data_IF_651479281373
#
_entry.id   IF_651479281373
#
_cell.length_a   1.000
_cell.length_b   1.000
_cell.length_c   1.000
_cell.angle_alpha   90.00
_cell.angle_beta   90.00
_cell.angle_gamma   90.00
#
_symmetry.space_group_name_H-M   'P 1'
#
loop_
_entity.id
_entity.type
_entity.pdbx_description
1 polymer ?
#
# COMPACT_ATOMS: atom_id res chain seq x y z
N UNK A 1 14.53 0.75 1.75
CA UNK A 1 13.20 0.54 0.25
C UNK A 1 12.09 0.73 1.41
N UNK A 2 10.87 1.33 0.53
CA UNK A 2 9.58 1.74 0.84
C UNK A 2 8.48 0.11 1.87
N UNK A 3 8.96 -0.62 1.05
CA UNK A 3 8.22 -2.13 0.89
C UNK A 3 9.10 -2.92 1.34
N UNK A 4 8.46 -4.16 1.93
CA UNK A 4 9.13 -5.71 2.29
C UNK A 4 9.87 -6.13 1.18
N UNK A 5 8.86 -6.34 0.63
CA UNK A 5 8.81 -7.00 -1.20
C UNK A 5 10.26 -6.00 -2.04
N UNK A 6 10.73 -4.93 -1.90
CA UNK A 6 11.69 -4.15 -2.92
C UNK A 6 13.32 -4.82 -1.58
N UNK A 7 12.91 -5.35 -0.34
CA UNK A 7 13.93 -5.78 0.41
C UNK A 7 14.76 -7.44 -0.06
N UNK A 8 13.59 -8.06 -0.07
CA UNK A 8 13.32 -9.08 -0.24
C UNK A 8 13.38 -9.39 -1.80
N UNK A 9 13.75 -8.68 -2.95
CA UNK A 9 13.43 -8.55 -4.35
C UNK A 9 12.30 -9.32 -4.72
N UNK A 10 11.04 -9.49 -4.15
CA UNK A 10 9.92 -9.99 -4.32
C UNK A 10 8.80 -9.59 -5.22
N UNK A 11 8.26 -9.98 -6.43
CA UNK A 11 7.70 -9.18 -7.29
C UNK A 11 6.33 -9.89 -7.42
N UNK A 12 5.34 -9.42 -6.43
CA UNK A 12 4.14 -9.96 -6.48
C UNK A 12 2.89 -9.70 -7.15
N UNK A 13 2.06 -10.40 -7.53
CA UNK A 13 0.78 -9.94 -8.36
C UNK A 13 -0.16 -9.23 -7.57
N UNK A 14 0.08 -9.15 -6.27
CA UNK A 14 -0.79 -8.64 -4.88
C UNK A 14 -0.27 -8.66 -4.41
N UNK A 15 -0.76 -7.30 -3.48
CA UNK A 15 0.35 -6.49 -2.39
C UNK A 15 -1.16 -5.67 -1.35
N UNK A 16 -1.13 -6.75 -0.42
CA UNK A 16 -2.25 -6.07 0.61
C UNK A 16 -1.18 -4.69 1.00
N UNK A 17 -1.77 -3.49 1.88
CA UNK A 17 -1.55 -2.89 2.39
C UNK A 17 -2.79 -2.06 3.53
N UNK A 18 -1.96 -1.44 4.81
CA UNK A 18 -2.94 -1.19 5.30
C UNK A 18 -2.15 -0.20 7.10
N UNK A 19 -2.75 -0.24 8.16
CA UNK A 19 -1.33 0.61 9.34
C UNK A 19 -1.14 1.85 8.99
N UNK A 20 0.15 1.43 8.55
CA UNK A 20 1.17 2.63 7.86
C UNK A 20 0.76 3.97 6.89
N UNK A 21 -0.22 3.13 5.97
CA UNK A 21 -0.67 4.32 4.90
C UNK A 21 -1.33 4.84 4.76
N UNK A 22 -1.66 5.06 6.47
CA UNK A 22 -2.30 6.62 7.35
C UNK A 22 -1.51 6.81 8.30
N UNK A 23 -0.34 6.16 8.48
CA UNK A 23 -0.03 5.83 10.15
C UNK A 23 -0.86 6.14 11.28
N UNK A 24 -2.06 5.08 10.51
CA UNK A 24 -2.61 4.93 12.12
C UNK A 24 -4.14 6.24 12.55
N UNK A 25 -3.63 7.23 11.61
CA UNK A 25 -4.81 8.46 11.50
C UNK A 25 -5.93 8.06 11.29
N UNK A 26 -6.64 7.44 10.54
CA UNK A 26 -7.43 6.66 9.78
C UNK A 26 -7.49 5.22 9.48
N UNK A 27 -9.00 4.95 9.93
CA UNK A 27 -8.51 3.30 9.27
C UNK A 27 -8.67 2.83 7.72
N UNK A 28 -7.63 2.88 6.77
CA UNK A 28 -7.89 2.54 5.25
C UNK A 28 -7.20 1.21 5.23
N UNK A 29 -7.33 0.57 4.02
CA UNK A 29 -6.55 -0.79 3.15
C UNK A 29 -6.59 -0.85 2.15
N UNK A 30 -5.55 -1.14 1.15
CA UNK A 30 -6.19 -1.28 -0.44
C UNK A 30 -4.94 -2.59 -0.25
N UNK A 31 -5.50 -3.36 -1.61
CA UNK A 31 -5.48 -4.61 -1.92
C UNK A 31 -4.67 -3.93 -3.27
N UNK A 32 -3.35 -3.77 -3.58
CA UNK A 32 -2.34 -3.41 -4.79
C UNK A 32 -2.81 -4.65 -5.62
N UNK A 33 -2.70 -4.35 -7.09
CA UNK A 33 -3.08 -5.85 -8.36
C UNK A 33 -2.50 -5.07 -9.43
N UNK A 34 -1.07 -5.78 -9.86
CA UNK A 34 -0.58 -5.95 -11.17
C UNK A 34 -1.53 -5.59 -11.95
N UNK A 35 -0.59 -4.77 -12.87
CA UNK A 35 -1.36 -4.89 -14.72
C UNK A 35 -1.86 -5.94 -15.12
N UNK A 36 -0.77 -7.03 -15.08
CA UNK A 36 -1.05 -8.51 -15.57
C UNK A 36 -2.18 -9.05 -15.19
N UNK A 37 -2.87 -8.57 -13.88
CA UNK A 37 -4.18 -9.21 -13.40
C UNK A 37 -5.19 -8.46 -13.74
N UNK A 38 -5.15 -7.01 -13.44
CA UNK A 38 -5.72 -6.25 -13.82
C UNK A 38 -6.45 -6.46 -14.93
N UNK A 39 -5.24 -6.60 -16.51
CA UNK A 39 -5.99 -6.78 -17.50
C UNK A 39 -6.81 -8.21 -17.86
N UNK A 40 -6.67 -8.89 -16.66
CA UNK A 40 -7.79 -9.88 -17.28
C UNK A 40 -9.02 -9.95 -16.65
N UNK A 41 -9.17 -8.76 -15.76
CA UNK A 41 -10.39 -8.40 -15.70
C UNK A 41 -10.90 -7.80 -16.40
N UNK A 42 -10.34 -6.38 -16.40
CA UNK A 42 -10.44 -5.38 -17.75
C UNK A 42 -10.65 -6.09 -19.56
N UNK A 43 -10.24 -7.01 -19.53
CA UNK A 43 -10.29 -8.01 -20.81
C UNK A 43 -11.68 -7.98 -21.40
N UNK A 44 -12.56 -8.44 -20.28
CA UNK A 44 -13.93 -9.17 -20.30
C UNK A 44 -14.69 -7.88 -20.51
N UNK A 45 -15.46 -8.13 -21.94
CA UNK A 45 -16.12 -6.54 -22.05
C UNK A 45 -17.65 -7.48 -21.84
N UNK A 46 -17.86 -8.35 -20.76
CA UNK A 46 -19.33 -8.79 -20.61
C UNK A 46 -18.77 -7.87 -18.73
N UNK A 47 -20.16 -8.17 -18.22
CA UNK A 47 -20.33 -8.30 -17.06
C UNK A 47 -19.40 -9.41 -15.66
N UNK A 48 -19.34 -10.63 -16.37
CA UNK A 48 -18.47 -11.51 -15.43
C UNK A 48 -17.19 -11.00 -14.99
N UNK A 49 -16.42 -10.13 -16.25
CA UNK A 49 -15.24 -10.20 -15.30
C UNK A 49 -15.21 -9.32 -14.11
N UNK A 50 -16.05 -8.42 -13.96
CA UNK A 50 -16.16 -7.50 -12.85
C UNK A 50 -16.20 -8.09 -11.64
N UNK A 51 -15.14 -7.58 -10.77
CA UNK A 51 -14.90 -7.39 -9.05
C UNK A 51 -15.84 -7.48 -8.53
N UNK A 52 -17.09 -7.97 -8.09
CA UNK A 52 -18.40 -7.90 -7.68
C UNK A 52 -18.35 -8.17 -5.92
N UNK A 53 -17.00 -7.19 -5.54
CA UNK A 53 -17.18 -6.87 -3.88
C UNK A 53 -16.37 -5.49 -3.87
N UNK A 54 -16.59 -5.22 -2.84
CA UNK A 54 -16.59 -3.75 -2.00
C UNK A 54 -17.48 -3.94 -0.72
N UNK A 55 -16.86 -2.76 0.09
CA UNK A 55 -17.41 -2.49 1.59
C UNK A 55 -18.01 -0.95 1.31
N UNK A 56 -18.75 -0.59 2.10
CA UNK A 56 -19.56 0.87 2.06
C UNK A 56 -18.44 1.75 2.38
N UNK A 57 -17.11 1.83 2.86
CA UNK A 57 -16.47 2.73 3.11
C UNK A 57 -14.95 2.65 2.38
N UNK A 58 -15.20 1.88 0.94
CA UNK A 58 -14.06 1.76 -0.18
C UNK A 58 -13.54 3.09 -0.41
N UNK A 59 -12.39 3.60 -0.45
CA UNK A 59 -12.56 4.86 -1.16
C UNK A 59 -12.60 6.08 0.33
N UNK A 60 -12.75 5.46 1.04
CA UNK A 60 -13.82 6.54 1.84
C UNK A 60 -12.54 8.30 1.95
N UNK A 61 -13.04 9.47 1.77
CA UNK A 61 -12.65 10.33 1.11
C UNK A 61 -11.41 10.65 2.36
N UNK A 62 -11.65 11.22 4.07
CA UNK A 62 -11.19 11.00 5.19
C UNK A 62 -10.41 10.14 5.10
N UNK A 63 -10.16 9.41 4.58
CA UNK A 63 -9.13 7.88 4.66
C UNK A 63 -8.11 8.27 3.45
N UNK A 64 -8.85 8.63 2.34
CA UNK A 64 -7.61 8.96 1.56
C UNK A 64 -6.97 10.41 1.28
N UNK A 65 -7.42 11.33 2.65
CA UNK A 65 -6.99 12.45 2.60
C UNK A 65 -5.89 12.06 3.70
N UNK A 66 -6.14 11.44 5.03
CA UNK A 66 -5.00 10.74 5.79
C UNK A 66 -4.24 10.12 4.91
N UNK A 67 -4.56 9.38 4.02
CA UNK A 67 -3.08 8.49 3.75
C UNK A 67 -2.34 9.49 2.48
N UNK A 68 -3.05 10.74 2.16
CA UNK A 68 -2.09 11.49 1.37
C UNK A 68 -0.99 12.22 2.49
N UNK A 69 -1.59 13.03 3.64
CA UNK A 69 -1.00 13.38 4.23
C UNK A 69 0.35 12.82 5.04
N UNK A 70 -0.04 11.25 5.26
CA UNK A 70 0.73 10.52 6.18
C UNK A 70 1.96 10.24 4.96
N UNK A 71 1.70 9.92 3.63
CA UNK A 71 2.96 9.47 2.53
C UNK A 71 3.72 10.78 2.27
N UNK A 72 2.78 12.03 2.26
CA UNK A 72 3.78 13.53 2.38
C UNK A 72 4.99 13.29 3.48
N UNK A 73 4.48 13.17 4.81
CA UNK A 73 5.13 13.28 5.88
C UNK A 73 5.90 12.58 5.90
N UNK A 74 5.92 11.30 5.67
CA UNK A 74 7.08 10.00 5.48
C UNK A 74 7.99 10.49 4.93
N UNK A 75 7.71 10.62 3.44
CA UNK A 75 8.56 11.54 2.41
C UNK A 75 9.24 12.38 3.40
N UNK A 76 8.72 13.75 3.53
CA UNK A 76 9.57 14.55 4.01
C UNK A 76 10.34 14.28 4.91
N UNK A 77 9.62 13.82 5.91
CA UNK A 77 11.04 12.98 7.19
C UNK A 77 11.80 12.10 6.87
N UNK A 78 11.74 11.43 5.34
CA UNK A 78 13.48 10.61 5.27
C UNK A 78 12.76 9.29 5.81
N UNK A 79 11.55 8.84 6.06
CA UNK A 79 11.37 7.77 7.51
C UNK A 79 12.00 6.11 6.86
N UNK A 80 12.22 5.80 5.99
CA UNK A 80 12.94 5.36 4.82
C UNK A 80 14.46 5.03 4.95
N UNK A 81 14.61 5.91 4.95
CA UNK A 81 16.22 5.65 5.89
C UNK A 81 16.63 5.77 6.89
N UNK A 82 15.64 6.91 8.06
CA UNK A 82 15.87 6.98 9.31
C UNK A 82 15.51 5.49 9.81
N UNK A 83 14.91 4.74 9.04
CA UNK A 83 14.31 3.00 10.03
C UNK A 83 15.67 2.45 9.26
N UNK A 84 16.29 2.28 7.89
CA UNK A 84 17.36 1.35 7.57
C UNK A 84 18.44 1.98 8.59
N UNK A 85 18.65 2.89 9.15
CA UNK A 85 20.22 3.69 10.13
C UNK A 85 19.94 3.02 11.42
N UNK A 86 18.35 2.72 11.97
CA UNK A 86 18.10 2.75 13.25
C UNK A 86 17.94 1.40 13.13
N UNK A 87 17.59 -0.02 12.00
CA UNK A 87 17.95 -1.54 12.34
C UNK A 87 19.50 -1.73 12.36
N UNK A 88 20.74 -0.79 11.83
CA UNK A 88 21.87 -0.88 12.16
C UNK A 88 22.41 -0.96 13.46
N UNK A 89 21.89 0.51 13.87
CA UNK A 89 22.02 0.31 15.29
C UNK A 89 21.66 -0.80 16.17
N UNK A 90 20.25 -0.87 16.10
CA UNK A 90 19.79 -2.06 17.11
C UNK A 90 20.02 -3.67 16.29
N UNK A 91 20.80 -3.44 15.79
CA UNK A 91 21.57 -5.10 15.44
C UNK A 91 22.92 -5.35 16.25
N UNK A 92 23.20 -4.04 16.76
CA UNK A 92 24.30 -4.26 17.20
C UNK A 92 24.21 -3.97 19.04
N UNK A 93 23.15 -4.25 19.26
CA UNK A 93 22.45 -4.38 20.81
C UNK A 93 22.07 -5.89 21.12
#
# INVERSE_FOLDING_TARGET
>A
AWSGSRLSSTKPDFMTIAKAITSGYFPLGATLVSAKVADVFEADKTSFGAIGHGYTYSGHPVGCAAGLAALAETKRLAVNENAAARVVELGKA
#
